data_IF_126580172379
#
_entry.id   IF_126580172379
#
_cell.length_a   1.000
_cell.length_b   1.000
_cell.length_c   1.000
_cell.angle_alpha   90.00
_cell.angle_beta   90.00
_cell.angle_gamma   90.00
#
_symmetry.space_group_name_H-M   'P 1'
#
loop_
_entity.id
_entity.type
_entity.pdbx_description
1 polymer ?
#
# COMPACT_ATOMS: atom_id res chain seq x y z
N UNK A 1 2.97 -21.23 -5.77
CA UNK A 1 3.46 -20.17 -5.68
C UNK A 1 4.85 -20.85 -4.04
N UNK A 2 5.99 -19.97 -3.79
CA UNK A 2 6.97 -20.28 -3.34
C UNK A 2 7.33 -19.00 -1.70
N UNK A 3 6.82 -19.01 -0.45
CA UNK A 3 7.57 -18.37 -0.19
C UNK A 3 8.96 -18.96 0.36
N UNK A 4 10.45 -18.38 0.21
CA UNK A 4 11.48 -18.64 0.47
C UNK A 4 12.29 -18.28 1.33
N UNK A 5 12.25 -18.96 2.73
CA UNK A 5 12.85 -18.06 4.16
C UNK A 5 14.75 -17.76 4.01
N UNK A 6 15.34 -16.66 5.02
CA UNK A 6 16.68 -16.93 4.95
C UNK A 6 17.15 -17.39 6.33
N UNK A 7 16.04 -17.98 6.86
CA UNK A 7 16.89 -19.28 8.08
C UNK A 7 17.71 -20.20 8.05
N UNK A 8 18.97 -20.13 9.32
CA UNK A 8 19.62 -21.13 8.89
C UNK A 8 20.84 -20.56 7.66
N UNK A 9 20.91 -20.01 7.10
CA UNK A 9 21.58 -19.18 5.60
C UNK A 9 23.10 -20.20 5.47
N UNK A 10 23.54 -21.00 7.15
CA UNK A 10 25.09 -21.16 6.73
C UNK A 10 25.85 -20.34 6.69
N UNK A 11 25.87 -19.24 7.17
CA UNK A 11 26.79 -18.12 6.79
C UNK A 11 26.79 -17.49 5.42
N UNK A 12 26.03 -17.77 4.77
CA UNK A 12 25.83 -17.33 3.27
C UNK A 12 25.07 -15.72 3.05
N UNK A 13 25.09 -14.76 3.68
CA UNK A 13 25.01 -13.58 3.73
C UNK A 13 25.82 -12.42 4.42
N UNK A 14 25.56 -11.64 3.83
CA UNK A 14 26.57 -10.44 4.49
C UNK A 14 26.54 -9.28 3.53
N UNK A 15 26.46 -9.73 2.33
CA UNK A 15 26.83 -9.18 0.86
C UNK A 15 25.78 -9.18 -0.06
N UNK A 16 25.58 -8.01 -0.88
CA UNK A 16 24.23 -8.81 -2.21
C UNK A 16 24.99 -9.04 -3.08
N UNK A 17 26.04 -10.09 -3.04
CA UNK A 17 26.50 -10.73 -4.09
C UNK A 17 25.88 -12.04 -3.53
N UNK A 18 26.20 -12.41 -2.00
CA UNK A 18 26.52 -13.94 -1.36
C UNK A 18 25.13 -14.26 -1.48
N UNK A 19 23.88 -13.21 -1.14
CA UNK A 19 22.87 -13.56 -0.71
C UNK A 19 21.91 -13.82 -2.18
N UNK A 20 22.14 -13.21 -3.07
CA UNK A 20 21.80 -13.05 -4.39
C UNK A 20 21.80 -14.40 -5.13
N UNK A 21 23.38 -14.83 -4.76
CA UNK A 21 23.48 -16.32 -5.61
C UNK A 21 22.93 -17.60 -4.66
N UNK A 22 22.81 -17.33 -3.55
CA UNK A 22 22.16 -18.16 -2.64
C UNK A 22 20.42 -18.23 -2.59
N UNK A 23 19.87 -17.07 -3.41
CA UNK A 23 18.43 -17.15 -3.61
C UNK A 23 18.56 -17.47 -5.01
N UNK A 24 19.01 -17.16 -5.97
CA UNK A 24 19.27 -17.36 -7.61
C UNK A 24 19.13 -18.68 -7.96
N UNK A 25 20.26 -19.73 -7.10
CA UNK A 25 20.15 -21.20 -6.66
C UNK A 25 18.44 -21.58 -7.13
N UNK A 26 17.46 -21.16 -6.19
CA UNK A 26 16.64 -21.68 -5.82
C UNK A 26 15.60 -21.20 -6.87
N UNK A 27 15.98 -20.18 -7.79
CA UNK A 27 14.83 -19.46 -9.08
C UNK A 27 14.90 -20.29 -10.05
N UNK A 28 16.48 -20.27 -10.06
CA UNK A 28 16.86 -20.89 -11.26
C UNK A 28 16.32 -22.86 -11.66
N UNK A 29 16.11 -23.65 -10.15
CA UNK A 29 15.45 -25.32 -9.87
C UNK A 29 14.21 -24.54 -10.26
N UNK A 30 13.58 -23.65 -9.69
CA UNK A 30 12.28 -23.53 -10.31
C UNK A 30 11.97 -23.33 -11.56
N UNK A 31 13.03 -22.54 -12.47
CA UNK A 31 12.30 -21.89 -13.31
C UNK A 31 12.89 -23.89 -14.56
N UNK A 32 13.89 -24.61 -14.18
CA UNK A 32 14.06 -25.98 -14.56
C UNK A 32 12.88 -26.72 -14.53
N UNK A 33 11.80 -26.62 -13.66
CA UNK A 33 11.08 -27.22 -13.39
C UNK A 33 9.72 -27.45 -14.50
N UNK A 34 10.29 -26.03 -15.42
CA UNK A 34 9.18 -25.49 -16.68
C UNK A 34 7.57 -25.24 -16.11
N UNK A 35 7.36 -25.25 -14.76
CA UNK A 35 6.52 -24.56 -14.55
C UNK A 35 6.29 -23.11 -14.02
N UNK A 36 5.19 -22.65 -14.11
CA UNK A 36 5.44 -20.97 -13.70
C UNK A 36 5.12 -20.83 -12.13
N UNK A 37 5.80 -20.49 -11.38
CA UNK A 37 5.86 -20.68 -9.83
C UNK A 37 6.40 -19.59 -9.09
N UNK A 38 5.42 -18.61 -8.78
CA UNK A 38 5.52 -17.18 -8.38
C UNK A 38 6.38 -17.51 -7.26
N UNK A 39 7.78 -16.95 -7.30
CA UNK A 39 8.24 -16.68 -6.20
C UNK A 39 9.05 -15.37 -5.50
N UNK A 40 8.42 -15.64 -4.43
CA UNK A 40 8.64 -14.99 -3.08
C UNK A 40 10.20 -15.08 -2.05
N UNK A 41 10.93 -13.89 -2.34
CA UNK A 41 11.75 -13.79 -1.36
C UNK A 41 11.45 -13.74 0.34
N UNK A 42 11.98 -14.40 1.31
CA UNK A 42 11.92 -13.69 2.60
C UNK A 42 13.13 -13.63 3.16
N UNK A 43 13.17 -12.50 2.96
CA UNK A 43 14.92 -12.26 3.53
C UNK A 43 14.77 -11.29 4.21
N UNK A 44 14.14 -10.72 4.64
CA UNK A 44 14.12 -9.64 5.51
C UNK A 44 14.66 -8.38 5.47
N UNK A 45 14.72 -7.91 3.85
CA UNK A 45 15.90 -6.79 3.66
C UNK A 45 17.40 -7.16 3.66
N UNK A 46 17.32 -8.27 3.79
CA UNK A 46 19.22 -8.31 4.10
C UNK A 46 20.40 -8.43 2.86
N UNK A 47 21.08 -7.77 3.05
CA UNK A 47 21.86 -7.54 1.84
C UNK A 47 21.55 -6.71 0.59
N UNK A 48 20.20 -5.64 0.87
CA UNK A 48 19.68 -4.45 0.26
C UNK A 48 18.98 -5.22 -0.89
N UNK A 49 18.37 -6.24 -0.40
CA UNK A 49 16.99 -7.09 -1.38
C UNK A 49 17.13 -6.52 -2.60
N UNK A 50 16.35 -5.22 -2.14
CA UNK A 50 15.64 -3.88 -3.12
C UNK A 50 16.08 -3.75 -4.44
N UNK A 51 17.56 -4.40 -4.57
CA UNK A 51 18.50 -3.82 -5.55
C UNK A 51 18.97 -4.81 -6.20
N UNK A 52 18.74 -6.06 -6.25
CA UNK A 52 18.55 -7.47 -6.92
C UNK A 52 17.32 -8.26 -6.86
N UNK A 53 16.43 -8.34 -6.41
CA UNK A 53 15.63 -9.26 -5.46
C UNK A 53 14.37 -9.42 -7.12
N UNK A 54 13.99 -8.40 -7.31
CA UNK A 54 13.65 -8.46 -8.99
C UNK A 54 14.32 -9.02 -9.97
N UNK A 55 15.26 -9.22 -10.30
CA UNK A 55 16.10 -9.66 -11.34
C UNK A 55 15.98 -11.44 -11.24
N UNK A 56 15.54 -11.65 -9.88
CA UNK A 56 15.56 -13.57 -9.49
C UNK A 56 13.97 -13.80 -9.78
N UNK A 57 13.50 -12.65 -8.60
CA UNK A 57 11.81 -13.12 -8.11
C UNK A 57 10.81 -12.28 -8.26
N UNK A 58 9.78 -12.78 -7.90
CA UNK A 58 8.11 -11.99 -7.53
C UNK A 58 7.93 -11.03 -6.89
N UNK A 59 8.73 -10.88 -5.78
CA UNK A 59 8.43 -9.71 -4.66
C UNK A 59 9.53 -10.46 -3.54
N UNK A 60 9.49 -9.67 -2.84
CA UNK A 60 11.07 -9.79 -1.81
C UNK A 60 10.53 -9.15 -0.47
N UNK A 61 10.84 -9.80 0.63
CA UNK A 61 10.25 -9.19 2.09
C UNK A 61 11.49 -8.28 2.30
N UNK A 62 10.94 -7.17 2.73
CA UNK A 62 12.18 -6.01 3.27
C UNK A 62 12.40 -5.53 4.44
N UNK A 63 11.96 -6.17 5.37
CA UNK A 63 11.91 -5.85 6.98
C UNK A 63 11.40 -7.58 7.69
N UNK A 64 12.35 -7.30 8.58
CA UNK A 64 12.12 -8.18 9.89
C UNK A 64 10.19 -8.45 10.16
N UNK A 65 9.84 -9.30 11.12
CA UNK A 65 8.57 -9.97 10.46
C UNK A 65 7.75 -8.86 11.47
N UNK A 66 6.51 -8.32 10.35
CA UNK A 66 5.36 -7.58 11.18
C UNK A 66 4.23 -9.00 12.47
N UNK A 67 4.47 -7.78 13.40
CA UNK A 67 3.19 -8.37 14.20
C UNK A 67 2.04 -7.39 14.72
N UNK A 68 1.33 -7.67 15.35
CA UNK A 68 0.00 -6.61 15.40
C UNK A 68 0.11 -5.77 16.26
N UNK A 69 0.86 -4.51 15.83
CA UNK A 69 0.79 -3.21 16.54
C UNK A 69 0.92 -2.16 15.51
N UNK A 70 0.87 -1.08 15.53
CA UNK A 70 0.73 -0.03 14.72
C UNK A 70 2.09 0.74 14.99
N UNK A 71 2.83 1.20 16.10
CA UNK A 71 3.33 2.33 16.47
C UNK A 71 4.44 1.56 17.23
N UNK A 72 4.47 0.29 18.23
CA UNK A 72 5.13 -0.06 19.26
C UNK A 72 6.53 -0.38 18.70
N UNK A 73 7.78 0.78 19.17
CA UNK A 73 9.14 -0.33 19.09
C UNK A 73 8.90 -1.65 20.01
N UNK A 74 10.31 -2.55 19.45
CA UNK A 74 10.48 -3.83 20.10
C UNK A 74 11.83 -3.96 19.88
N UNK A 75 12.33 -4.51 20.85
CA UNK A 75 14.16 -4.92 20.96
C UNK A 75 13.68 -6.55 20.26
N UNK A 76 12.71 -7.04 19.80
CA UNK A 76 12.91 -8.30 18.88
C UNK A 76 12.85 -7.65 17.60
N UNK A 77 12.80 -6.34 17.27
CA UNK A 77 13.05 -5.75 16.11
C UNK A 77 14.62 -5.26 15.68
N UNK A 78 15.09 -5.34 15.45
CA UNK A 78 16.63 -5.21 15.86
C UNK A 78 17.13 -4.05 15.28
N UNK A 79 16.25 -3.28 13.91
CA UNK A 79 16.20 -2.18 13.50
C UNK A 79 15.76 -1.37 13.88
N UNK A 80 14.90 -1.08 15.09
CA UNK A 80 14.15 -0.22 15.32
C UNK A 80 14.80 1.23 15.84
N UNK A 81 16.28 1.13 16.42
CA UNK A 81 17.50 2.05 16.67
C UNK A 81 17.55 2.80 15.29
N UNK A 82 17.91 2.67 14.18
CA UNK A 82 18.26 3.26 13.10
C UNK A 82 17.10 4.51 12.88
N UNK A 83 18.29 5.29 12.24
CA UNK A 83 17.58 6.13 11.42
C UNK A 83 16.82 6.11 10.79
N UNK A 84 15.36 6.52 10.48
CA UNK A 84 14.26 6.85 9.82
C UNK A 84 14.84 6.90 8.35
N UNK A 85 14.23 5.67 7.50
CA UNK A 85 14.85 6.18 6.02
C UNK A 85 16.56 5.18 5.70
N UNK A 86 17.19 5.08 6.77
CA UNK A 86 18.60 3.42 6.50
C UNK A 86 17.40 2.51 6.28
N UNK A 87 18.56 2.18 5.26
CA UNK A 87 18.38 1.09 4.41
C UNK A 87 18.44 -0.13 4.77
N UNK A 88 20.43 -0.62 5.41
CA UNK A 88 20.73 -1.37 6.09
C UNK A 88 20.34 -1.92 7.38
N UNK A 89 20.09 -3.07 7.09
CA UNK A 89 19.43 -3.64 8.50
C UNK A 89 19.99 -5.53 8.46
N UNK A 90 21.41 -5.23 9.44
CA UNK A 90 22.24 -6.22 9.93
C UNK A 90 21.50 -7.69 10.40
N UNK A 91 20.36 -7.15 11.44
CA UNK A 91 19.85 -8.01 12.12
C UNK A 91 18.18 -7.76 12.20
N UNK A 92 17.44 -8.33 11.02
CA UNK A 92 15.72 -7.51 10.96
C UNK A 92 15.19 -7.96 12.12
N UNK A 93 14.88 -8.92 12.55
CA UNK A 93 14.56 -9.90 13.62
C UNK A 93 13.07 -10.02 13.50
N UNK A 94 12.18 -9.98 14.25
CA UNK A 94 10.28 -9.86 14.47
C UNK A 94 9.97 -8.75 14.99
N UNK A 95 8.70 -8.71 15.34
CA UNK A 95 7.66 -8.08 16.06
C UNK A 95 7.95 -6.31 15.97
N UNK A 96 8.26 -6.02 14.15
CA UNK A 96 8.41 -4.78 13.42
C UNK A 96 6.85 -4.11 13.45
N UNK A 97 6.54 -3.36 14.25
CA UNK A 97 5.50 -2.31 14.14
C UNK A 97 5.00 -2.12 12.37
N UNK A 98 3.66 -1.83 11.91
CA UNK A 98 3.08 -0.93 10.88
C UNK A 98 3.99 0.55 10.63
N UNK A 99 4.14 1.07 11.71
CA UNK A 99 4.95 2.82 11.56
C UNK A 99 6.50 2.27 11.35
N UNK A 100 7.06 1.15 11.39
CA UNK A 100 8.65 1.04 11.21
C UNK A 100 8.41 0.59 9.68
N UNK A 101 7.75 -0.46 9.34
CA UNK A 101 7.94 -0.97 7.77
C UNK A 101 7.48 0.48 6.65
N UNK A 102 6.95 1.08 7.31
CA UNK A 102 5.97 1.99 6.40
C UNK A 102 7.34 3.06 6.59
N UNK A 103 8.05 3.33 7.62
CA UNK A 103 9.40 4.11 7.86
C UNK A 103 10.76 3.24 6.77
N UNK A 104 10.87 1.75 6.66
CA UNK A 104 12.08 1.77 6.21
C UNK A 104 11.80 1.56 4.55
N UNK A 105 10.48 0.87 3.77
CA UNK A 105 9.95 0.83 2.65
C UNK A 105 10.14 1.90 2.10
N UNK A 106 9.48 3.72 2.57
CA UNK A 106 9.99 4.67 1.96
C UNK A 106 10.92 5.42 1.14
N UNK A 107 12.21 5.48 1.84
CA UNK A 107 13.13 5.88 0.57
C UNK A 107 13.37 4.89 -0.38
N UNK A 108 12.76 3.45 -0.92
CA UNK A 108 13.09 2.99 -2.04
C UNK A 108 11.46 2.16 -2.52
N UNK A 109 10.46 2.86 -2.46
CA UNK A 109 9.30 2.50 -2.74
C UNK A 109 9.18 2.08 -4.21
N UNK A 110 9.77 3.27 -4.69
CA UNK A 110 10.11 3.34 -6.27
C UNK A 110 10.76 2.03 -6.75
N UNK A 111 10.85 0.85 -6.19
CA UNK A 111 11.76 -0.46 -6.63
C UNK A 111 10.58 -1.56 -6.83
N UNK A 112 9.12 -1.16 -6.61
CA UNK A 112 8.37 -2.19 -7.03
C UNK A 112 7.72 -1.53 -8.09
N UNK A 113 8.07 -2.14 -9.27
CA UNK A 113 7.71 -2.42 -10.57
C UNK A 113 6.89 -3.72 -10.96
N UNK A 114 5.97 -3.67 -12.05
CA UNK A 114 5.35 -4.91 -12.35
C UNK A 114 6.53 -5.89 -12.78
N UNK A 115 6.05 -6.86 -12.47
CA UNK A 115 6.55 -8.35 -12.05
C UNK A 115 8.04 -8.78 -11.00
N UNK A 116 8.02 -7.43 -10.23
CA UNK A 116 9.08 -7.55 -8.90
C UNK A 116 8.38 -6.83 -7.79
N UNK A 117 7.73 -7.02 -6.65
CA UNK A 117 7.20 -6.31 -5.30
C UNK A 117 8.00 -6.14 -4.24
N UNK A 118 8.30 -5.13 -3.62
CA UNK A 118 8.88 -5.25 -1.94
C UNK A 118 7.40 -5.94 -0.97
N UNK A 119 7.89 -6.95 -0.43
CA UNK A 119 6.55 -6.92 0.39
C UNK A 119 6.91 -6.55 1.85
N UNK A 120 6.04 -6.27 2.52
CA UNK A 120 5.96 -5.60 3.76
C UNK A 120 5.34 -6.23 4.33
N UNK A 121 5.73 -7.84 4.55
CA UNK A 121 4.80 -8.94 5.14
C UNK A 121 3.17 -9.11 4.93
N UNK A 122 2.80 -9.89 5.84
CA UNK A 122 1.46 -10.23 5.61
C UNK A 122 0.33 -8.80 6.59
N UNK A 123 -0.91 -8.83 6.10
CA UNK A 123 -1.69 -8.23 6.87
C UNK A 123 -2.16 -8.99 7.97
N UNK A 124 -2.29 -7.84 8.93
CA UNK A 124 -2.44 -8.55 10.67
C UNK A 124 -4.15 -7.99 10.33
N UNK A 125 -5.05 -7.26 9.67
CA UNK A 125 -6.39 -6.95 9.75
C UNK A 125 -7.38 -8.05 10.16
N UNK A 126 -7.48 -7.85 11.87
CA UNK A 126 -8.30 -8.54 12.47
C UNK A 126 -7.90 -9.64 13.51
N UNK A 127 -6.72 -9.39 13.56
CA UNK A 127 -5.79 -10.03 14.83
C UNK A 127 -6.24 -9.97 15.97
N UNK A 128 -6.55 -8.53 16.20
CA UNK A 128 -6.89 -7.89 17.55
C UNK A 128 -6.53 -7.00 18.47
N UNK A 129 -5.27 -6.47 18.17
CA UNK A 129 -3.83 -5.92 18.33
C UNK A 129 -3.90 -4.56 18.05
N UNK A 130 -4.54 -4.13 17.24
CA UNK A 130 -4.84 -3.04 16.41
C UNK A 130 -6.61 -2.73 16.52
N UNK A 131 -6.78 -1.26 16.82
CA UNK A 131 -8.11 -0.49 16.15
C UNK A 131 -8.62 -0.51 15.03
N UNK A 132 -9.73 -0.13 14.57
CA UNK A 132 -9.97 0.12 13.09
C UNK A 132 -9.80 0.54 12.51
N UNK A 133 -9.42 1.85 12.81
CA UNK A 133 -8.78 2.86 12.19
C UNK A 133 -7.17 2.80 11.37
N UNK A 134 -6.21 2.10 13.10
CA UNK A 134 -5.29 1.63 12.24
C UNK A 134 -5.13 0.15 11.65
N UNK A 135 -5.88 -0.42 11.85
CA UNK A 135 -6.15 -1.62 10.40
C UNK A 135 -6.60 -1.00 8.88
N UNK A 136 -7.33 0.00 8.84
CA UNK A 136 -7.57 0.86 7.81
C UNK A 136 -6.83 1.30 7.16
N UNK A 137 -5.90 1.94 7.80
CA UNK A 137 -3.95 2.80 7.45
C UNK A 137 -3.39 2.01 7.25
N UNK A 138 -3.02 0.44 7.93
CA UNK A 138 -2.40 -1.17 7.44
C UNK A 138 -2.62 -0.90 6.03
N UNK A 139 -4.05 -1.52 6.18
CA UNK A 139 -4.41 -2.02 4.47
C UNK A 139 -4.36 -1.35 3.49
N UNK A 140 -4.89 0.23 3.41
CA UNK A 140 -4.66 0.98 2.73
C UNK A 140 -3.01 1.45 2.05
N UNK A 141 -2.40 1.70 3.16
CA UNK A 141 -0.85 1.83 2.72
C UNK A 141 0.00 0.77 2.17
N UNK A 142 -0.52 -0.38 2.87
CA UNK A 142 0.43 -2.01 2.25
C UNK A 142 -0.46 -2.03 0.40
N UNK A 143 -1.72 -1.31 0.30
CA UNK A 143 -2.54 -1.30 -1.25
C UNK A 143 -1.55 -0.21 -1.77
N UNK A 144 -1.40 0.36 -1.45
CA UNK A 144 -1.02 1.84 -2.25
C UNK A 144 0.40 1.80 -2.62
N UNK A 145 1.33 0.63 -1.70
CA UNK A 145 2.63 0.93 -1.91
C UNK A 145 3.04 -0.61 -2.72
N UNK A 146 1.87 -1.57 -3.09
CA UNK A 146 1.93 -2.42 -3.75
C UNK A 146 2.15 -3.54 -3.43
N UNK A 147 2.33 -3.96 -2.28
CA UNK A 147 2.58 -5.09 -1.41
C UNK A 147 1.89 -6.02 -1.78
N UNK A 148 2.34 -7.26 -1.88
CA UNK A 148 1.34 -8.33 -1.58
C UNK A 148 0.50 -8.36 -0.56
N UNK A 149 -0.53 -8.64 -0.69
CA UNK A 149 -2.20 -8.48 0.23
C UNK A 149 -2.10 -10.03 0.39
N UNK A 150 -1.03 -10.65 1.62
CA UNK A 150 -1.85 -11.95 2.05
C UNK A 150 -2.04 -11.74 3.47
N UNK A 151 -3.27 -12.18 3.78
CA UNK A 151 -4.08 -12.26 4.73
C UNK A 151 -3.53 -12.98 6.00
N UNK A 152 -3.37 -12.58 7.55
CA UNK A 152 -2.42 -13.57 8.06
C UNK A 152 -3.54 -13.86 9.48
N UNK A 153 -4.72 -13.47 9.31
CA UNK A 153 -5.90 -13.31 9.93
C UNK A 153 -6.00 -15.25 9.90
N UNK A 154 -6.84 -15.45 10.94
CA UNK A 154 -7.79 -16.76 10.71
C UNK A 154 -9.21 -16.75 10.19
N UNK A 155 -9.38 -16.65 8.82
CA UNK A 155 -10.90 -16.65 7.92
C UNK A 155 -11.91 -17.64 8.71
N UNK A 156 -11.71 -18.31 9.60
CA UNK A 156 -12.79 -19.17 10.35
C UNK A 156 -13.67 -18.20 11.29
N UNK A 157 -12.63 -17.45 12.52
CA UNK A 157 -12.75 -16.10 13.26
C UNK A 157 -13.22 -15.10 12.55
N UNK A 158 -12.67 -14.21 11.79
CA UNK A 158 -12.28 -13.20 11.69
C UNK A 158 -13.65 -12.44 11.72
N UNK A 159 -13.61 -11.07 12.46
CA UNK A 159 -14.45 -10.18 13.04
C UNK A 159 -15.09 -9.21 11.83
N UNK A 160 -16.29 -8.63 11.62
CA UNK A 160 -17.13 -8.72 10.37
C UNK A 160 -16.59 -6.80 10.35
N UNK A 161 -15.95 -6.61 10.77
CA UNK A 161 -15.29 -5.27 10.77
C UNK A 161 -13.62 -5.24 9.86
N UNK A 162 -12.99 -6.67 10.18
CA UNK A 162 -12.08 -7.16 9.18
C UNK A 162 -12.15 -7.41 7.54
N UNK A 163 -13.44 -7.87 7.59
CA UNK A 163 -14.26 -8.64 6.55
C UNK A 163 -14.14 -7.14 5.76
N UNK A 164 -14.62 -5.94 6.44
CA UNK A 164 -15.09 -4.81 5.54
C UNK A 164 -13.92 -3.89 5.26
N UNK A 165 -13.00 -4.14 5.63
CA UNK A 165 -11.74 -3.59 5.80
C UNK A 165 -11.21 -4.31 4.07
N UNK A 166 -10.84 -5.14 4.18
CA UNK A 166 -9.58 -6.09 3.38
C UNK A 166 -10.68 -6.71 2.36
N UNK A 167 -11.80 -6.37 2.18
CA UNK A 167 -13.15 -6.66 0.86
C UNK A 167 -13.53 -5.12 0.31
N UNK A 168 -12.47 -4.24 0.69
CA UNK A 168 -12.72 -2.33 0.16
C UNK A 168 -12.35 -2.82 -1.28
N UNK A 169 -13.08 -2.87 -2.41
CA UNK A 169 -13.13 -2.78 -3.46
C UNK A 169 -12.12 -1.65 -4.05
N UNK A 170 -12.01 -0.42 -3.47
CA UNK A 170 -11.77 1.20 -4.28
C UNK A 170 -10.08 0.96 -3.79
N UNK A 171 -9.75 0.48 -2.25
CA UNK A 171 -8.39 0.24 -1.93
C UNK A 171 -7.72 -1.37 -2.37
N UNK A 172 -8.85 -1.92 -2.86
CA UNK A 172 -7.77 -3.11 -3.98
C UNK A 172 -7.47 -2.46 -5.40
N UNK A 173 -8.26 -1.81 -5.66
CA UNK A 173 -7.85 -0.98 -7.01
C UNK A 173 -6.72 -0.44 -6.73
N UNK A 174 -6.22 0.53 -5.97
CA UNK A 174 -5.30 0.77 -5.83
C UNK A 174 -3.77 -0.18 -5.68
N UNK A 175 -3.75 -1.22 -5.20
CA UNK A 175 -3.17 -2.63 -5.50
C UNK A 175 -3.11 -3.16 -6.50
N UNK A 176 -3.93 -3.10 -7.24
CA UNK A 176 -4.30 -3.95 -8.49
C UNK A 176 -4.12 -3.03 -10.31
N UNK A 177 -4.00 -1.48 -9.55
CA UNK A 177 -3.70 -0.66 -10.48
C UNK A 177 -3.14 -1.00 -11.77
N UNK A 178 -3.13 -1.14 -13.13
CA UNK A 178 -2.66 -1.27 -14.13
C UNK A 178 -0.68 -0.80 -14.05
N UNK A 179 -0.80 0.89 -13.76
CA UNK A 179 0.88 1.12 -13.99
C UNK A 179 1.02 0.87 -12.63
N UNK A 180 0.85 0.01 -11.49
CA UNK A 180 2.23 -0.77 -11.06
C UNK A 180 3.26 -0.33 -10.44
N UNK A 181 2.81 1.25 -10.22
CA UNK A 181 4.14 1.37 -9.84
C UNK A 181 3.54 2.04 -7.55
N UNK A 182 4.37 2.13 -6.64
CA UNK A 182 4.15 2.89 -5.24
C UNK A 182 3.47 3.97 -5.35
N UNK A 183 2.90 4.38 -4.20
CA UNK A 183 3.11 5.58 -3.92
C UNK A 183 4.60 5.86 -3.12
N UNK A 184 4.93 7.48 -3.05
CA UNK A 184 5.96 8.04 -2.60
C UNK A 184 5.54 8.65 -1.57
N UNK A 185 6.81 8.55 -0.23
CA UNK A 185 6.14 9.26 0.61
C UNK A 185 6.91 11.03 0.27
N UNK A 186 6.04 12.13 -0.02
CA UNK A 186 6.31 13.13 -0.71
C UNK A 186 6.30 14.45 0.82
N UNK A 187 5.71 13.79 1.91
CA UNK A 187 6.30 14.73 3.22
C UNK A 187 6.28 13.60 4.56
N UNK A 188 7.09 14.18 5.38
CA UNK A 188 7.20 13.36 7.23
C UNK A 188 7.48 14.51 7.68
N UNK A 189 7.04 14.60 8.98
CA UNK A 189 6.86 15.36 9.88
C UNK A 189 6.62 14.95 11.18
N UNK A 190 8.00 14.97 11.77
CA UNK A 190 7.93 14.67 13.60
C UNK A 190 7.89 15.39 14.35
N UNK A 191 8.11 16.88 13.98
CA UNK A 191 8.53 18.04 15.42
C UNK A 191 6.71 18.36 15.14
N UNK A 192 6.19 18.65 16.29
CA UNK A 192 5.10 19.51 16.88
C UNK A 192 4.04 18.40 17.21
N UNK A 193 4.37 16.73 16.48
CA UNK A 193 2.90 16.04 16.43
C UNK A 193 2.88 15.28 17.85
N UNK A 194 2.17 15.09 18.69
CA UNK A 194 1.84 14.54 19.56
C UNK A 194 2.14 13.12 19.58
N UNK A 195 2.69 12.71 20.79
CA UNK A 195 3.24 11.23 21.08
C UNK A 195 2.45 10.40 21.57
N UNK A 196 2.59 8.84 20.90
CA UNK A 196 1.47 8.16 21.27
C UNK A 196 1.77 7.48 23.24
N UNK A 197 1.23 6.47 23.59
CA UNK A 197 1.67 5.64 24.35
C UNK A 197 3.43 5.20 25.19
N UNK A 198 3.65 5.08 23.04
CA UNK A 198 4.96 4.22 23.00
C UNK A 198 6.22 5.40 22.85
N UNK A 199 5.56 6.56 23.13
CA UNK A 199 6.76 7.75 22.53
C UNK A 199 6.77 8.09 21.16
N UNK A 200 5.96 7.39 20.13
CA UNK A 200 6.07 7.70 18.90
C UNK A 200 5.53 8.97 18.16
N UNK A 201 5.54 9.40 17.45
CA UNK A 201 4.47 10.83 16.92
C UNK A 201 5.22 10.80 15.69
N UNK A 202 4.38 10.85 14.46
CA UNK A 202 4.52 11.50 13.32
C UNK A 202 3.13 11.51 12.47
N UNK A 203 3.30 12.75 11.49
CA UNK A 203 2.70 12.54 10.06
C UNK A 203 2.97 11.97 8.91
N UNK A 204 2.68 11.30 8.01
CA UNK A 204 3.34 11.17 6.68
C UNK A 204 2.05 11.59 5.77
N UNK A 205 2.36 12.59 4.19
CA UNK A 205 1.98 12.31 2.87
C UNK A 205 2.14 11.60 2.02
N UNK A 206 1.37 10.73 1.77
CA UNK A 206 1.97 10.04 0.67
C UNK A 206 1.47 10.55 -0.85
N UNK A 207 1.87 10.34 -2.25
CA UNK A 207 1.14 10.78 -3.20
C UNK A 207 1.77 9.47 -4.29
N UNK A 208 1.19 9.04 -4.97
CA UNK A 208 1.35 8.52 -6.54
C UNK A 208 0.21 8.38 -7.61
N UNK A 209 0.76 8.47 -8.66
CA UNK A 209 -0.33 8.74 -10.01
C UNK A 209 -0.38 6.89 -10.21
N UNK A 210 -1.97 6.98 -10.58
CA UNK A 210 -2.62 5.88 -11.47
C UNK A 210 -2.71 5.83 -12.77
N UNK A 211 -2.82 4.39 -13.41
CA UNK A 211 -3.01 4.50 -14.91
C UNK A 211 -4.11 5.54 -15.71
N UNK A 212 -5.01 5.27 -14.70
CA UNK A 212 -6.18 6.96 -15.69
C UNK A 212 -5.41 7.99 -15.66
N UNK A 213 -4.62 8.29 -15.29
CA UNK A 213 -4.39 10.05 -15.20
C UNK A 213 -5.18 10.59 -13.64
N UNK A 214 -5.30 9.17 -12.75
CA UNK A 214 -6.17 9.97 -11.33
C UNK A 214 -4.45 9.43 -10.59
N UNK A 215 -4.67 10.66 -9.17
CA UNK A 215 -3.94 10.60 -8.37
C UNK A 215 -4.41 9.71 -6.85
N UNK A 216 -3.12 8.91 -6.20
CA UNK A 216 -3.70 8.83 -5.13
C UNK A 216 -3.50 9.23 -4.06
N UNK A 217 -3.67 9.67 -2.70
CA UNK A 217 -3.56 10.67 -1.55
C UNK A 217 -3.39 10.14 -0.63
N UNK A 218 -2.77 10.12 0.55
CA UNK A 218 -3.07 9.23 1.75
C UNK A 218 -2.56 10.58 2.72
N UNK A 219 -2.84 11.02 3.55
CA UNK A 219 -2.45 11.59 4.90
C UNK A 219 -2.52 10.72 6.45
N UNK A 220 -1.45 10.10 6.46
CA UNK A 220 -1.68 9.11 8.01
C UNK A 220 -0.98 9.88 8.82
N UNK A 221 -1.97 9.94 10.04
CA UNK A 221 -1.46 10.92 11.53
C UNK A 221 -0.93 9.29 12.27
N UNK A 222 0.34 9.24 12.54
CA UNK A 222 0.86 8.08 13.02
C UNK A 222 0.97 9.31 14.43
N UNK A 223 0.55 10.19 15.25
CA UNK A 223 0.60 10.63 16.31
C UNK A 223 -0.67 10.35 17.25
N UNK A 224 -0.43 10.66 18.47
CA UNK A 224 -1.33 10.22 19.73
C UNK A 224 -2.33 11.26 19.87
N UNK A 225 -3.09 11.68 18.85
CA UNK A 225 -3.80 12.86 18.84
C UNK A 225 -4.48 13.05 17.70
N UNK A 226 -5.84 13.54 17.26
CA UNK A 226 -6.62 13.78 16.67
C UNK A 226 -6.37 15.15 15.83
N UNK A 227 -5.84 15.12 14.53
CA UNK A 227 -5.38 16.64 14.16
C UNK A 227 -6.11 16.91 12.77
N UNK A 228 -6.05 18.06 12.21
CA UNK A 228 -5.93 18.45 10.91
C UNK A 228 -4.87 18.43 10.21
N UNK A 229 -5.22 17.61 9.06
CA UNK A 229 -3.52 17.54 8.06
C UNK A 229 -3.90 18.53 6.77
N UNK A 230 -2.69 18.49 6.22
CA UNK A 230 -3.21 19.38 4.64
C UNK A 230 -2.19 19.49 3.83
N UNK A 231 -2.14 19.16 2.85
CA UNK A 231 -1.26 18.88 1.70
C UNK A 231 -1.38 20.42 0.14
N UNK A 232 -0.67 20.83 0.05
CA UNK A 232 -0.88 21.42 -1.43
C UNK A 232 -0.93 20.28 -2.69
N UNK A 233 -1.06 21.26 -3.72
CA UNK A 233 -1.32 20.47 -4.93
C UNK A 233 0.45 20.32 -5.63
N UNK A 234 0.93 21.26 -5.02
CA UNK A 234 2.53 21.72 -5.85
C UNK A 234 3.16 20.62 -5.06
N UNK A 235 2.87 20.16 -3.56
CA UNK A 235 3.21 18.92 -2.64
C UNK A 235 3.16 17.61 -3.12
N UNK A 236 1.89 17.37 -3.47
CA UNK A 236 1.39 16.29 -4.42
C UNK A 236 1.49 15.78 -5.55
N UNK A 237 2.25 16.46 -6.35
CA UNK A 237 2.43 16.71 -7.81
C UNK A 237 3.93 16.91 -8.10
N UNK A 238 5.00 17.12 -6.64
CA UNK A 238 6.53 17.10 -6.51
C UNK A 238 7.26 16.20 -7.68
N UNK A 239 6.66 15.42 -7.73
CA UNK A 239 7.78 14.17 -8.74
C UNK A 239 7.54 14.98 -10.52
N UNK A 240 6.41 15.57 -10.54
CA UNK A 240 6.01 15.90 -11.60
C UNK A 240 6.70 17.56 -12.41
N UNK A 241 6.86 18.35 -11.01
CA UNK A 241 7.45 19.57 -11.73
C UNK A 241 7.88 20.02 -10.04
N UNK A 242 9.41 20.51 -9.91
CA UNK A 242 9.24 20.91 -8.39
C UNK A 242 8.88 22.37 -7.85
N UNK A 243 8.67 22.87 -6.89
CA UNK A 243 8.35 24.57 -6.74
C UNK A 243 6.58 24.53 -7.12
N UNK A 244 5.92 23.55 -7.35
CA UNK A 244 4.91 24.01 -8.02
C UNK A 244 4.65 23.87 -9.61
N UNK A 245 5.64 23.70 -10.47
CA UNK A 245 5.87 23.94 -11.65
C UNK A 245 5.11 22.99 -11.99
N UNK A 246 4.44 21.78 -11.43
CA UNK A 246 3.78 20.63 -12.32
C UNK A 246 2.84 21.07 -13.17
N UNK A 247 2.05 20.63 -14.62
CA UNK A 247 1.18 21.56 -14.93
C UNK A 247 0.32 20.77 -14.11
N UNK A 248 -0.24 19.51 -13.33
CA UNK A 248 -0.93 19.08 -12.66
C UNK A 248 -1.89 20.45 -11.77
N UNK A 249 -0.71 21.08 -11.10
CA UNK A 249 -1.38 22.50 -10.17
C UNK A 249 -2.61 23.19 -10.95
N UNK A 250 -2.54 22.85 -12.18
CA UNK A 250 -3.26 24.11 -12.96
C UNK A 250 -4.73 23.65 -13.09
N UNK A 251 -5.37 23.11 -12.65
CA UNK A 251 -6.53 21.95 -12.70
C UNK A 251 -6.99 21.61 -11.45
N UNK A 252 -8.44 21.37 -11.62
CA UNK A 252 -9.26 21.31 -10.50
C UNK A 252 -9.19 19.60 -10.37
N UNK A 253 -9.47 19.02 -9.39
CA UNK A 253 -9.48 17.85 -9.24
C UNK A 253 -10.43 17.40 -7.98
N UNK A 254 -11.51 16.63 -8.30
CA UNK A 254 -12.21 15.54 -7.89
C UNK A 254 -11.42 15.24 -6.50
N UNK A 255 -12.19 15.36 -5.27
CA UNK A 255 -11.34 14.90 -4.05
C UNK A 255 -12.50 13.47 -4.10
N UNK A 256 -12.08 11.92 -4.06
CA UNK A 256 -13.15 10.66 -3.74
C UNK A 256 -12.12 10.08 -2.64
N UNK A 257 -13.44 9.92 -1.42
CA UNK A 257 -12.73 9.30 -0.08
C UNK A 257 -13.31 7.33 -0.22
N UNK A 258 -12.01 6.92 -0.42
CA UNK A 258 -11.79 5.60 -0.82
C UNK A 258 -12.43 4.67 0.30
N UNK A 259 -12.45 4.85 1.32
CA UNK A 259 -13.29 4.28 2.61
C UNK A 259 -14.97 4.46 2.98
N UNK A 260 -15.44 5.69 2.13
CA UNK A 260 -16.72 5.49 1.84
C UNK A 260 -17.45 4.60 1.17
N UNK A 261 -16.60 3.60 0.41
CA UNK A 261 -16.96 2.12 -0.49
C UNK A 261 -16.88 1.33 0.51
N UNK A 262 -16.98 1.02 1.44
CA UNK A 262 -16.36 0.46 2.44
C UNK A 262 -18.01 -0.56 2.88
N UNK A 263 -17.73 -1.71 2.81
CA UNK A 263 -19.18 -2.64 3.27
C UNK A 263 -19.48 -2.73 4.60
N UNK A 264 -20.70 -1.71 4.83
CA UNK A 264 -21.57 -2.29 6.14
C UNK A 264 -21.30 -3.35 6.99
N UNK A 265 -21.15 -3.35 8.27
CA UNK A 265 -20.78 -4.11 9.13
C UNK A 265 -21.78 -5.34 9.04
N UNK A 266 -22.97 -4.64 8.91
CA UNK A 266 -24.16 -5.45 9.24
C UNK A 266 -23.91 -6.61 7.83
N UNK A 267 -23.57 -6.32 6.64
CA UNK A 267 -23.77 -7.05 5.34
C UNK A 267 -22.05 -8.32 5.95
N UNK A 268 -21.56 -7.98 6.50
CA UNK A 268 -20.37 -8.98 6.67
C UNK A 268 -20.83 -9.59 7.99
N UNK A 269 -21.42 -9.53 8.56
CA UNK A 269 -22.00 -9.76 9.94
C UNK A 269 -22.74 -11.40 8.88
N UNK A 270 -23.64 -10.90 8.25
CA UNK A 270 -24.39 -11.72 7.55
C UNK A 270 -23.44 -12.76 6.75
N UNK A 271 -22.81 -12.44 5.85
CA UNK A 271 -22.05 -12.81 5.23
C UNK A 271 -21.05 -14.25 5.75
N UNK A 272 -20.64 -13.75 6.99
CA UNK A 272 -19.84 -14.58 7.96
C UNK A 272 -20.67 -15.47 8.45
N UNK A 273 -21.73 -15.15 8.97
CA UNK A 273 -22.74 -16.37 9.34
C UNK A 273 -23.73 -17.25 8.45
N UNK A 274 -23.50 -16.79 7.13
CA UNK A 274 -24.20 -17.69 6.30
C UNK A 274 -23.84 -19.10 5.57
N UNK A 275 -24.66 -20.03 6.27
CA UNK A 275 -23.95 -21.27 6.02
C UNK A 275 -23.96 -21.93 4.94
N UNK A 276 -24.67 -21.58 3.78
CA UNK A 276 -24.20 -22.66 2.45
C UNK A 276 -23.97 -21.60 1.24
N UNK A 277 -23.73 -21.34 0.06
CA UNK A 277 -22.99 -21.02 -0.56
C UNK A 277 -23.79 -20.12 -1.60
N UNK A 278 -25.15 -20.52 -1.68
CA UNK A 278 -26.17 -19.53 -2.10
C UNK A 278 -26.69 -18.17 -1.05
N UNK A 279 -27.03 -18.44 0.00
CA UNK A 279 -26.71 -17.20 0.70
C UNK A 279 -25.97 -16.72 0.67
N UNK A 280 -24.23 -16.83 0.53
CA UNK A 280 -23.59 -16.09 0.25
C UNK A 280 -23.68 -15.40 -0.77
N UNK A 281 -23.86 -15.98 -2.24
CA UNK A 281 -23.88 -15.06 -3.67
C UNK A 281 -25.19 -14.27 -3.39
N UNK A 282 -26.21 -14.46 -2.61
CA UNK A 282 -27.40 -13.64 -2.65
C UNK A 282 -26.81 -12.28 -1.68
N UNK A 283 -26.54 -12.52 -0.72
CA UNK A 283 -26.00 -11.27 0.32
C UNK A 283 -24.86 -10.41 -0.36
N UNK A 284 -23.79 -11.13 -1.36
CA UNK A 284 -22.60 -10.17 -2.14
C UNK A 284 -23.64 -9.39 -3.09
N UNK A 285 -24.30 -10.32 -4.03
CA UNK A 285 -25.23 -9.32 -4.90
C UNK A 285 -25.88 -8.25 -4.18
N UNK A 286 -26.76 -8.51 -3.00
CA UNK A 286 -27.34 -7.61 -2.52
C UNK A 286 -26.11 -6.40 -1.89
N UNK A 287 -25.58 -6.73 -1.92
CA UNK A 287 -24.22 -6.07 -1.49
C UNK A 287 -23.61 -5.34 -2.33
N UNK A 288 -24.25 -5.51 -3.59
CA UNK A 288 -23.24 -4.78 -4.71
C UNK A 288 -21.96 -5.04 -4.92
N UNK A 289 -21.15 -6.40 -4.52
CA UNK A 289 -19.93 -7.06 -4.01
C UNK A 289 -19.31 -6.52 -5.70
N UNK A 290 -17.70 -6.22 -5.50
CA UNK A 290 -17.05 -6.35 -6.74
C UNK A 290 -16.64 -7.53 -7.04
N UNK A 291 -16.69 -8.20 -7.74
CA UNK A 291 -16.15 -9.57 -8.27
C UNK A 291 -14.98 -9.48 -9.12
N UNK A 292 -13.86 -9.82 -9.33
CA UNK A 292 -12.89 -9.34 -9.60
C UNK A 292 -12.23 -10.24 -10.67
N UNK A 293 -13.09 -11.90 -10.47
CA UNK A 293 -12.73 -12.88 -11.28
C UNK A 293 -13.83 -12.67 -12.62
N UNK A 294 -15.19 -11.82 -12.34
CA UNK A 294 -16.09 -11.28 -13.88
C UNK A 294 -14.92 -10.36 -14.53
N UNK A 295 -15.05 -9.09 -13.55
CA UNK A 295 -14.84 -7.82 -13.74
C UNK A 295 -13.07 -7.41 -13.38
N UNK A 296 -12.06 -7.77 -14.20
CA UNK A 296 -10.93 -7.71 -13.61
C UNK A 296 -10.91 -6.37 -13.10
N UNK A 297 -9.92 -5.89 -12.38
CA UNK A 297 -9.75 -4.33 -11.98
C UNK A 297 -9.58 -3.48 -13.15
N UNK A 298 -8.34 -3.81 -13.82
CA UNK A 298 -8.12 -3.13 -15.52
C UNK A 298 -9.30 -2.94 -15.80
N UNK A 299 -9.62 -3.68 -16.64
CA UNK A 299 -11.31 -3.55 -16.77
C UNK A 299 -12.30 -2.98 -16.39
N UNK A 300 -12.61 -2.64 -14.92
CA UNK A 300 -13.58 -1.85 -14.37
C UNK A 300 -13.18 -0.31 -13.83
N UNK A 301 -12.00 -0.01 -13.96
CA UNK A 301 -11.71 0.76 -14.18
C UNK A 301 -11.86 1.77 -14.96
N UNK A 302 -11.17 0.74 -16.56
CA UNK A 302 -11.52 1.27 -17.81
C UNK A 302 -12.82 2.13 -18.16
N UNK A 303 -13.69 0.93 -17.35
CA UNK A 303 -15.17 1.22 -17.52
C UNK A 303 -16.02 1.98 -16.92
N UNK A 304 -15.11 3.38 -15.69
CA UNK A 304 -15.60 3.74 -14.68
C UNK A 304 -16.40 3.54 -13.70
N UNK A 305 -16.24 1.96 -13.20
CA UNK A 305 -17.34 1.46 -12.12
C UNK A 305 -16.95 2.22 -11.32
N UNK A 306 -18.51 2.78 -10.67
CA UNK A 306 -18.42 3.60 -9.30
C UNK A 306 -17.59 2.95 -8.26
N UNK A 307 -17.58 1.38 -8.15
CA UNK A 307 -17.45 0.94 -6.95
C UNK A 307 -16.05 0.99 -6.73
N UNK A 308 -15.10 1.12 -7.18
CA UNK A 308 -13.52 1.19 -7.75
C UNK A 308 -12.95 2.86 -7.09
N UNK A 309 -14.09 3.71 -7.06
CA UNK A 309 -13.35 4.84 -7.25
C UNK A 309 -13.60 5.95 -6.07
N UNK A 310 -14.48 5.02 -4.94
CA UNK A 310 -14.72 6.01 -3.78
C UNK A 310 -16.01 6.57 -3.86
N UNK A 311 -16.44 7.46 -3.25
CA UNK A 311 -17.56 8.51 -3.29
C UNK A 311 -16.41 10.26 -3.16
N UNK A 312 -17.38 10.68 -4.23
CA UNK A 312 -16.67 12.10 -4.48
C UNK A 312 -17.39 13.41 -3.06
N UNK A 313 -16.65 13.70 -2.08
CA UNK A 313 -16.76 14.44 -1.09
C UNK A 313 -16.15 16.12 -1.36
N UNK A 314 -15.73 16.17 -2.55
CA UNK A 314 -15.28 17.58 -2.57
C UNK A 314 -14.36 17.82 -3.86
N UNK A 315 -14.02 19.02 -3.87
CA UNK A 315 -13.20 19.71 -4.53
C UNK A 315 -11.56 20.34 -4.49
N UNK A 316 -10.70 20.16 -4.78
CA UNK A 316 -9.77 21.23 -4.65
C UNK A 316 -9.00 21.44 -6.03
N UNK A 317 -8.85 23.33 -5.75
CA UNK A 317 -9.43 23.75 -7.08
C UNK A 317 -7.56 23.81 -7.39
N UNK A 318 -7.33 24.34 -8.58
CA UNK A 318 -6.24 25.12 -9.45
C UNK A 318 -5.36 25.48 -7.80
N UNK A 319 -4.22 24.83 -7.94
CA UNK A 319 -3.16 25.75 -6.88
C UNK A 319 -4.00 25.37 -5.13
N UNK A 320 -4.76 24.76 -5.11
CA UNK A 320 -5.01 24.90 -4.21
C UNK A 320 -4.42 23.45 -2.82
N UNK A 321 -5.39 23.52 -1.48
CA UNK A 321 -4.90 23.02 -0.53
C UNK A 321 -5.99 21.88 0.14
N UNK A 322 -5.34 20.36 -0.32
CA UNK A 322 -6.45 19.32 0.46
C UNK A 322 -6.28 19.54 2.03
N UNK A 323 -7.56 19.71 2.70
CA UNK A 323 -7.63 18.98 3.68
C UNK A 323 -8.21 18.08 4.60
N UNK A 324 -8.18 17.39 5.71
CA UNK A 324 -8.70 16.58 6.50
C UNK A 324 -8.70 16.64 7.80
N UNK A 325 -9.22 16.56 8.54
CA UNK A 325 -9.38 16.38 10.10
C UNK A 325 -9.05 14.26 9.87
N UNK A 326 -7.82 14.35 10.32
CA UNK A 326 -7.01 12.97 10.63
C UNK A 326 -7.19 12.44 12.34
N UNK A 327 -8.06 11.53 12.62
CA UNK A 327 -7.84 10.99 14.14
C UNK A 327 -6.44 10.73 14.24
N UNK A 328 -6.17 10.23 15.47
CA UNK A 328 -4.98 9.51 16.24
C UNK A 328 -5.16 8.02 15.40
N UNK A 329 -3.81 7.80 14.84
CA UNK A 329 -2.99 6.33 14.73
C UNK A 329 -4.65 6.14 13.05
N UNK A 330 -4.57 6.89 12.47
CA UNK A 330 -5.12 6.71 11.11
C UNK A 330 -4.97 7.39 10.13
N UNK A 331 -5.28 6.85 8.84
CA UNK A 331 -5.38 7.28 7.74
C UNK A 331 -6.63 7.99 6.78
N UNK A 332 -6.43 9.14 6.12
CA UNK A 332 -7.06 9.10 4.86
C UNK A 332 -7.01 9.17 3.53
N UNK A 333 -7.62 8.34 2.78
CA UNK A 333 -6.99 8.06 1.53
C UNK A 333 -8.04 8.22 0.69
N UNK A 334 -7.56 9.07 -0.61
CA UNK A 334 -8.47 9.99 -1.37
C UNK A 334 -7.61 9.74 -2.73
N UNK A 335 -8.69 9.61 -3.73
CA UNK A 335 -8.61 9.76 -5.00
C UNK A 335 -8.85 10.68 -5.90
N UNK A 336 -8.07 11.10 -6.03
CA UNK A 336 -7.90 13.12 -6.72
C UNK A 336 -8.57 12.55 -8.33
N UNK A 337 -9.20 13.02 -8.76
CA UNK A 337 -9.63 12.90 -10.24
C UNK A 337 -9.78 14.26 -11.11
N UNK A 338 -9.06 14.31 -12.38
CA UNK A 338 -9.26 15.53 -12.92
C UNK A 338 -10.45 15.70 -13.16
N UNK A 339 -10.74 17.47 -13.21
CA UNK A 339 -12.06 17.88 -13.67
C UNK A 339 -11.73 18.40 -15.30
N UNK A 340 -11.90 17.72 -15.94
CA UNK A 340 -11.56 18.63 -17.40
C UNK A 340 -12.33 19.91 -17.76
N UNK A 341 -12.00 20.87 -18.29
CA UNK A 341 -13.24 21.49 -18.95
C UNK A 341 -12.57 22.07 -20.54
N UNK A 342 -13.42 22.56 -20.84
CA UNK A 342 -13.44 22.57 -22.23
C UNK A 342 -12.45 23.46 -22.74
N UNK A 343 -11.27 23.36 -23.75
CA UNK A 343 -10.25 23.68 -24.15
C UNK A 343 -8.85 23.53 -23.15
N UNK A 344 -9.42 22.43 -22.33
CA UNK A 344 -7.51 21.76 -21.80
C UNK A 344 -6.88 20.64 -22.73
N UNK A 345 -5.51 21.10 -22.71
CA UNK A 345 -4.85 20.74 -23.61
C UNK A 345 -3.98 19.59 -23.37
N UNK A 346 -4.29 19.44 -21.76
CA UNK A 346 -3.46 18.32 -20.62
C UNK A 346 -3.87 16.85 -20.96
N UNK A 347 -3.63 15.94 -21.83
CA UNK A 347 -3.39 14.49 -21.72
C UNK A 347 -2.91 14.17 -20.52
N UNK A 348 -2.69 13.77 -19.55
CA UNK A 348 -2.54 13.11 -18.19
C UNK A 348 -1.20 11.74 -19.06
N UNK A 349 -0.04 11.96 -19.26
CA UNK A 349 1.14 11.03 -19.91
C UNK A 349 0.71 9.79 -18.84
N UNK A 350 -0.37 8.59 -19.83
CA UNK A 350 0.31 7.81 -19.24
C UNK A 350 1.66 7.08 -19.05
N UNK A 351 2.25 7.19 -18.36
CA UNK A 351 3.87 6.69 -18.17
C UNK A 351 3.48 5.19 -18.21
N UNK A 352 2.84 4.28 -19.04
CA UNK A 352 2.80 3.14 -20.25
C UNK A 352 4.00 2.88 -20.94
N UNK A 353 4.89 2.21 -20.51
CA UNK A 353 5.98 1.50 -21.34
C UNK A 353 5.37 1.20 -22.60
N UNK A 354 4.38 0.49 -22.80
CA UNK A 354 3.23 0.30 -23.94
C UNK A 354 3.21 1.38 -24.77
N UNK A 355 3.14 2.33 -24.36
CA UNK A 355 2.60 3.61 -24.87
C UNK A 355 4.24 4.02 -25.76
N UNK A 356 4.16 3.47 -26.96
CA UNK A 356 5.59 3.74 -27.75
C UNK A 356 6.08 5.00 -27.93
N UNK A 357 5.55 6.05 -27.24
CA UNK A 357 6.00 7.81 -27.96
C UNK A 357 6.87 8.20 -26.62
N UNK A 358 8.26 7.89 -27.36
CA UNK A 358 9.25 8.48 -27.28
C UNK A 358 9.94 8.80 -26.06
N UNK A 359 10.78 8.56 -25.51
CA UNK A 359 12.55 8.37 -24.67
C UNK A 359 12.92 9.92 -25.20
#
# INVERSE_FOLDING_TARGET
MLKYDSCYHMGRVGTPSVSFNRFKTMADALKATGKNILFNLCNWGEDLVHTWGMSIANSWRITGDIYDSFSRPDDLCGCNTVAPGDVNCVAPGTHCSTLFILNKVAPFADRSIPGGWSDLDMLEVGQGGQTDEEYKAHFALWAAIKSPLFLGNDLRSMPASALTIINNPAIIALSQDPHGRSVTRVRRDTEGVAKDEWGMGETHVWAGHLHNGDEVVILLNAGGEDMEMSVTLAEIFIPYGPGGSAPHVKYDWAIHDLWRSRMPDSIAEELLAAKKEEERESILKKANWYNSTEIPYAKGLAQEDPRLFGEKIGVVEAGGVLKADVKSHAARVFRLRRIAKEGDEFEAKSISREDHDEL
#
